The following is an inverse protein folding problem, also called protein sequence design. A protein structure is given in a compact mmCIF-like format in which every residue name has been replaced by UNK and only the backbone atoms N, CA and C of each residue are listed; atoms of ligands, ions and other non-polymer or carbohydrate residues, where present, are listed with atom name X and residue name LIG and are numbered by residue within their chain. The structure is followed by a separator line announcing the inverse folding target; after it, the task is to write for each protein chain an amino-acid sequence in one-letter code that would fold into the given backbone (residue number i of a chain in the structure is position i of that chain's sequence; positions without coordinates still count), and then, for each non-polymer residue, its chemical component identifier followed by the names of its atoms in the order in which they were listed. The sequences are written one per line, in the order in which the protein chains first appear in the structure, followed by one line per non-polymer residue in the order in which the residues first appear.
data_IF_746788004654
#
_entry.id   IF_746788004654
#
_cell.length_a   1.000
_cell.length_b   1.000
_cell.length_c   1.000
_cell.angle_alpha   90.00
_cell.angle_beta   90.00
_cell.angle_gamma   90.00
#
_symmetry.space_group_name_H-M   'P 1'
#
loop_
_entity.id
_entity.type
_entity.pdbx_description
1 polymer ?
#
# COMPACT_ATOMS: atom_id res chain seq x y z
N UNK A 1 10.57 5.82 50.83
CA UNK A 1 10.24 6.25 49.61
C UNK A 1 9.17 6.11 49.08
N UNK A 2 7.95 7.85 48.94
CA UNK A 2 7.32 7.56 48.18
C UNK A 2 7.30 6.89 46.36
N UNK A 3 7.22 6.19 45.95
CA UNK A 3 6.90 5.70 44.54
C UNK A 3 6.60 7.07 43.63
N UNK A 4 6.95 7.86 43.12
CA UNK A 4 6.45 8.91 42.38
C UNK A 4 5.16 8.60 41.50
N UNK A 5 5.24 7.59 40.72
CA UNK A 5 3.95 7.52 40.05
C UNK A 5 3.27 5.69 40.35
N UNK A 6 2.40 5.29 40.23
CA UNK A 6 1.79 4.07 40.17
C UNK A 6 1.51 3.63 38.81
N UNK A 7 1.80 4.57 37.82
CA UNK A 7 1.46 3.70 36.47
C UNK A 7 2.63 4.17 35.26
N UNK A 8 2.23 3.30 34.48
CA UNK A 8 3.55 3.40 33.62
C UNK A 8 3.70 2.56 31.99
N UNK A 9 4.37 2.65 31.20
CA UNK A 9 3.81 2.53 29.93
C UNK A 9 5.23 1.26 29.43
N UNK A 10 4.63 -0.13 29.16
CA UNK A 10 5.54 -1.33 28.98
C UNK A 10 5.88 -1.46 27.13
N UNK A 11 6.56 -1.24 26.63
CA UNK A 11 7.14 -1.59 25.22
C UNK A 11 6.46 -2.85 25.05
N UNK A 12 5.70 -3.52 23.81
CA UNK A 12 4.84 -4.98 23.20
C UNK A 12 3.72 -5.48 24.52
N UNK A 13 3.57 -4.89 25.99
CA UNK A 13 3.07 -4.89 26.99
C UNK A 13 1.84 -3.98 27.44
N UNK A 14 1.99 -2.74 27.14
CA UNK A 14 1.16 -1.97 27.24
C UNK A 14 1.20 -1.33 28.39
N UNK A 15 0.29 -0.25 28.41
CA UNK A 15 0.07 0.90 29.91
C UNK A 15 -0.06 -0.51 31.23
N UNK A 16 0.49 -0.20 32.46
CA UNK A 16 0.48 -0.91 33.38
C UNK A 16 0.16 -0.09 34.52
N UNK A 17 -0.81 -0.21 35.17
CA UNK A 17 -1.86 0.42 36.60
C UNK A 17 -1.81 -0.39 37.70
N UNK A 18 -0.93 0.38 38.75
CA UNK A 18 -0.84 -0.17 40.02
C UNK A 18 -2.15 0.59 41.04
N UNK A 19 -3.14 0.11 41.29
CA UNK A 19 -3.84 0.50 42.39
C UNK A 19 -3.27 0.27 43.71
N UNK A 20 -3.05 0.96 44.70
CA UNK A 20 -2.46 0.86 45.75
C UNK A 20 -3.89 1.05 47.03
N UNK A 21 -3.82 0.38 47.90
CA UNK A 21 -4.80 0.87 48.47
C UNK A 21 -4.63 1.56 49.88
N UNK A 22 -5.10 2.89 50.01
CA UNK A 22 -4.51 3.94 51.18
C UNK A 22 -5.02 3.92 52.31
N UNK A 23 -6.03 2.44 53.08
CA UNK A 23 -6.55 2.43 53.71
C UNK A 23 -6.90 1.31 54.37
N UNK A 24 -5.87 0.24 54.79
CA UNK A 24 -6.47 -1.12 55.17
C UNK A 24 -6.03 -1.23 56.64
N UNK A 25 -7.01 -1.63 57.10
CA UNK A 25 -7.07 -1.51 58.62
C UNK A 25 -6.56 -2.46 59.36
N UNK A 26 -5.35 -2.63 59.76
CA UNK A 26 -4.50 -3.75 60.21
C UNK A 26 -5.13 -4.93 60.98
N UNK A 27 -6.56 -5.19 61.50
CA UNK A 27 -7.66 -5.98 61.74
C UNK A 27 -8.49 -6.84 60.95
N UNK A 28 -8.64 -6.35 59.80
CA UNK A 28 -9.43 -6.64 58.60
C UNK A 28 -9.47 -8.31 58.16
N UNK A 29 -10.24 -8.99 58.51
CA UNK A 29 -10.20 -10.26 57.94
C UNK A 29 -10.77 -10.45 56.68
N UNK A 30 -9.58 -11.32 55.87
CA UNK A 30 -9.93 -11.42 54.28
C UNK A 30 -11.15 -12.62 54.04
N UNK A 31 -12.08 -12.23 53.04
CA UNK A 31 -11.71 -11.48 51.89
C UNK A 31 -12.27 -9.66 52.13
N UNK A 32 -11.58 -9.14 51.68
CA UNK A 32 -12.41 -7.46 51.32
C UNK A 32 -12.77 -7.20 49.99
N UNK A 33 -14.45 -6.50 50.37
CA UNK A 33 -14.75 -6.15 49.63
C UNK A 33 -14.44 -4.88 49.12
N UNK A 34 -13.80 -5.12 47.65
CA UNK A 34 -12.72 -3.61 46.86
C UNK A 34 -13.84 -2.79 46.35
N UNK A 35 -13.93 -1.63 46.53
CA UNK A 35 -14.38 -0.14 45.32
C UNK A 35 -13.54 0.06 44.45
N UNK A 36 -12.80 -0.51 43.39
CA UNK A 36 -12.03 0.18 42.36
C UNK A 36 -12.76 1.80 42.04
N UNK A 37 -12.14 2.56 42.25
CA UNK A 37 -12.07 3.84 41.84
C UNK A 37 -11.45 3.92 40.20
N UNK A 38 -12.66 3.55 39.53
CA UNK A 38 -13.06 3.09 38.07
C UNK A 38 -12.24 4.45 37.44
N UNK A 39 -12.61 5.59 38.05
CA UNK A 39 -12.09 7.14 37.13
C UNK A 39 -10.62 7.11 37.40
N UNK A 40 -10.46 7.12 38.49
CA UNK A 40 -8.31 7.57 38.43
C UNK A 40 -8.05 6.02 37.48
N UNK A 41 -8.37 4.56 37.56
CA UNK A 41 -8.02 3.96 36.23
C UNK A 41 -7.81 4.66 34.97
N UNK A 42 -9.39 4.80 34.60
CA UNK A 42 -9.51 5.07 33.01
C UNK A 42 -8.71 6.35 32.68
N UNK A 43 -9.02 7.26 33.62
CA UNK A 43 -8.04 8.50 33.46
C UNK A 43 -6.18 8.25 33.22
N UNK A 44 -5.87 7.35 33.49
CA UNK A 44 -4.38 6.73 33.34
C UNK A 44 -4.49 6.17 31.51
N UNK A 45 -5.43 5.38 32.02
CA UNK A 45 -5.41 4.67 30.58
C UNK A 45 -5.77 5.54 29.38
N UNK A 46 -6.87 6.65 29.43
CA UNK A 46 -6.31 7.82 28.65
C UNK A 46 -5.03 8.43 28.52
N UNK A 47 -4.65 9.00 29.35
CA UNK A 47 -3.10 9.33 29.05
C UNK A 47 -2.36 8.80 28.50
N UNK A 48 -2.01 7.41 28.72
CA UNK A 48 -0.93 6.15 28.16
C UNK A 48 -1.67 6.19 26.49
N UNK A 49 -3.39 6.28 26.45
CA UNK A 49 -3.86 6.29 24.61
C UNK A 49 -3.30 7.26 24.33
N UNK A 50 -3.71 8.42 24.21
CA UNK A 50 -3.11 10.08 24.41
C UNK A 50 -1.54 9.96 23.80
N UNK A 51 -0.68 9.25 24.33
CA UNK A 51 0.83 8.86 24.61
C UNK A 51 1.28 7.90 22.82
N UNK A 52 0.72 7.22 22.90
CA UNK A 52 0.24 5.93 21.95
C UNK A 52 -0.09 6.82 20.79
N UNK A 53 -1.19 7.61 20.80
CA UNK A 53 -1.58 8.17 19.90
C UNK A 53 -0.86 9.45 19.30
N UNK A 54 0.33 9.85 20.01
CA UNK A 54 0.99 10.75 19.83
C UNK A 54 0.68 12.60 20.28
N UNK A 55 -0.20 12.01 21.18
CA UNK A 55 -0.51 13.49 21.76
C UNK A 55 -0.14 13.95 22.67
N UNK A 56 1.54 14.09 22.93
CA UNK A 56 2.33 14.59 24.07
C UNK A 56 1.79 15.57 24.80
N UNK A 57 1.45 15.89 25.64
CA UNK A 57 0.82 17.12 26.43
C UNK A 57 2.73 17.68 26.89
N UNK A 58 1.86 19.26 26.08
CA UNK A 58 3.24 19.85 26.02
C UNK A 58 3.06 20.75 27.10
N UNK A 59 4.17 20.55 27.91
CA UNK A 59 4.69 20.96 29.07
C UNK A 59 4.90 20.83 30.51
N UNK A 60 5.22 19.40 30.61
CA UNK A 60 5.93 18.67 31.85
C UNK A 60 6.75 18.03 31.48
N UNK A 61 7.82 18.92 32.16
CA UNK A 61 8.99 18.59 32.85
C UNK A 61 8.63 16.99 33.44
N UNK A 62 9.14 16.30 33.37
CA UNK A 62 9.08 14.81 33.55
C UNK A 62 8.92 14.44 34.92
N UNK A 63 8.25 15.31 35.79
CA UNK A 63 8.59 14.94 37.10
C UNK A 63 6.29 16.16 37.61
N UNK A 64 6.11 16.60 36.74
CA UNK A 64 4.82 17.57 36.96
C UNK A 64 3.53 16.46 36.74
N UNK A 65 2.80 15.99 37.86
CA UNK A 65 1.40 15.61 37.11
C UNK A 65 0.85 16.41 36.43
N UNK A 66 0.44 15.49 35.43
CA UNK A 66 -0.46 16.26 34.25
C UNK A 66 -2.07 16.38 35.25
N UNK A 67 -2.11 17.41 35.13
CA UNK A 67 -3.93 17.57 35.29
C UNK A 67 -4.88 16.92 34.82
N UNK A 68 -4.93 16.15 34.78
CA UNK A 68 -5.78 14.83 34.36
C UNK A 68 -6.99 15.37 34.20
N UNK A 69 -7.47 16.45 34.61
CA UNK A 69 -8.96 16.47 34.58
C UNK A 69 -9.75 17.00 33.65
N UNK A 70 -9.01 16.82 32.21
CA UNK A 70 -9.85 17.07 30.97
C UNK A 70 -9.52 15.76 30.18
N UNK A 71 -10.34 14.97 30.26
CA UNK A 71 -10.48 13.79 29.37
C UNK A 71 -10.55 14.15 27.89
N UNK A 72 -11.35 15.51 27.64
CA UNK A 72 -11.28 16.69 26.01
C UNK A 72 -9.98 16.65 25.66
N UNK A 73 -9.73 16.09 24.59
CA UNK A 73 -8.17 16.60 23.70
C UNK A 73 -8.27 17.91 23.34
N UNK A 74 -7.06 18.43 23.44
CA UNK A 74 -7.31 20.29 23.77
C UNK A 74 -6.59 20.18 21.92
N UNK A 75 -7.38 21.82 21.85
CA UNK A 75 -7.11 22.16 20.19
C UNK A 75 -5.48 21.56 19.71
N UNK A 76 -4.35 22.02 20.44
CA UNK A 76 -3.42 22.15 20.07
C UNK A 76 -2.57 20.46 19.67
N UNK A 77 -3.28 19.38 20.85
CA UNK A 77 -3.43 17.77 20.16
C UNK A 77 -4.15 17.44 19.49
N UNK A 78 -5.30 18.05 18.93
CA UNK A 78 -5.98 17.90 17.63
C UNK A 78 -4.96 18.06 16.61
N UNK A 79 -4.03 19.48 16.65
CA UNK A 79 -3.46 19.69 15.42
C UNK A 79 -2.40 19.10 15.28
N UNK A 80 -1.50 18.56 16.51
CA UNK A 80 -0.36 17.84 16.27
C UNK A 80 -0.66 16.52 15.31
N UNK A 81 -1.90 15.68 15.79
CA UNK A 81 -2.47 14.55 15.22
C UNK A 81 -2.48 14.90 13.92
N UNK A 82 -3.36 16.06 13.44
CA UNK A 82 -3.63 16.36 12.06
C UNK A 82 -2.62 16.30 11.63
N UNK A 83 -1.79 17.21 11.94
CA UNK A 83 -0.18 17.39 11.18
C UNK A 83 0.40 16.06 10.91
N UNK A 84 0.89 15.71 11.80
CA UNK A 84 1.18 13.87 12.22
C UNK A 84 0.60 13.16 10.50
N UNK A 85 -0.62 12.75 10.92
CA UNK A 85 -1.53 12.25 9.78
C UNK A 85 -1.88 12.92 8.39
N UNK A 86 -1.70 14.00 8.43
CA UNK A 86 -1.24 14.41 6.78
C UNK A 86 -0.03 14.14 6.02
N UNK A 87 1.17 14.42 7.27
CA UNK A 87 2.05 13.98 6.51
C UNK A 87 2.31 12.59 6.14
N UNK A 88 2.43 11.38 6.98
CA UNK A 88 1.73 10.11 6.85
C UNK A 88 0.88 9.80 5.51
N UNK A 89 -0.17 10.43 5.12
CA UNK A 89 -1.04 10.11 4.23
C UNK A 89 -0.93 10.85 2.97
N UNK A 90 0.19 12.21 2.85
CA UNK A 90 0.86 12.15 2.02
C UNK A 90 2.15 11.38 1.58
N UNK A 91 3.08 10.82 2.42
CA UNK A 91 3.66 10.09 2.64
C UNK A 91 3.11 8.65 1.62
N UNK A 92 2.41 8.50 1.79
CA UNK A 92 1.64 6.74 1.64
C UNK A 92 1.17 7.14 0.32
N UNK A 93 -0.06 8.04 -0.33
CA UNK A 93 -0.32 8.28 -1.62
C UNK A 93 0.87 9.07 -2.47
N UNK A 94 2.13 9.82 -2.12
CA UNK A 94 2.64 9.71 -2.88
C UNK A 94 3.45 7.86 -3.53
N UNK A 95 3.86 7.35 -2.37
CA UNK A 95 4.76 6.41 -2.53
C UNK A 95 3.62 5.16 -3.22
N UNK A 96 2.05 5.13 -3.32
CA UNK A 96 1.41 4.59 -4.10
C UNK A 96 1.25 5.03 -5.42
N UNK A 97 1.07 6.07 -5.89
CA UNK A 97 1.40 7.16 -6.84
C UNK A 97 2.73 6.51 -7.65
N UNK A 98 3.52 6.18 -6.66
CA UNK A 98 5.05 5.74 -7.32
C UNK A 98 4.85 4.40 -7.59
N UNK A 99 4.46 3.88 -6.99
CA UNK A 99 4.08 2.04 -7.45
C UNK A 99 3.16 1.69 -8.66
N UNK A 100 2.02 2.43 -8.62
CA UNK A 100 1.24 2.68 -9.60
C UNK A 100 1.88 2.75 -10.88
N UNK A 101 2.63 3.94 -11.08
CA UNK A 101 3.66 4.14 -12.66
C UNK A 101 4.59 3.45 -12.35
N UNK A 102 4.97 2.93 -12.04
CA UNK A 102 5.99 1.55 -12.42
C UNK A 102 5.33 0.50 -12.39
N UNK A 103 3.89 0.01 -12.07
CA UNK A 103 3.30 -0.89 -12.45
C UNK A 103 2.56 -1.09 -13.62
N UNK A 104 2.55 0.35 -14.27
CA UNK A 104 2.10 0.98 -15.54
C UNK A 104 3.30 0.63 -16.46
N UNK A 105 4.53 0.80 -16.26
CA UNK A 105 5.66 0.99 -17.42
C UNK A 105 6.08 -0.59 -17.23
N UNK A 106 5.82 -1.33 -16.29
CA UNK A 106 6.01 -3.09 -16.55
C UNK A 106 4.72 -3.70 -17.29
N UNK A 107 3.52 -3.29 -17.73
CA UNK A 107 2.49 -3.58 -18.00
C UNK A 107 2.39 -2.91 -19.44
N UNK A 108 3.06 -2.93 -20.37
CA UNK A 108 3.10 -1.72 -21.65
C UNK A 108 2.18 -1.95 -22.56
N UNK A 109 0.85 -3.10 -22.35
CA UNK A 109 -0.37 -3.17 -23.37
C UNK A 109 -1.70 -2.88 -22.39
N UNK A 110 -1.40 -2.42 -20.71
CA UNK A 110 -2.16 -1.39 -20.83
C UNK A 110 -3.15 -0.42 -21.00
N UNK A 111 -4.32 -0.67 -21.38
CA UNK A 111 -5.47 0.66 -21.72
C UNK A 111 -5.72 1.00 -20.31
N UNK A 112 -5.60 2.19 -20.16
CA UNK A 112 -5.57 2.99 -18.52
C UNK A 112 -7.13 3.68 -19.32
N UNK A 113 -8.00 3.34 -18.26
CA UNK A 113 -9.23 3.67 -18.33
C UNK A 113 -9.39 5.10 -17.82
N UNK A 114 -10.47 5.81 -18.59
CA UNK A 114 -10.85 7.00 -17.86
C UNK A 114 -10.94 7.27 -15.80
N UNK A 115 -11.56 6.17 -16.17
CA UNK A 115 -11.55 5.96 -14.36
C UNK A 115 -10.35 6.21 -13.43
N UNK A 116 -9.31 5.28 -13.85
CA UNK A 116 -7.68 5.05 -12.92
C UNK A 116 -7.52 6.84 -13.09
N UNK A 117 -7.31 7.74 -14.73
CA UNK A 117 -6.71 8.48 -14.68
C UNK A 117 -7.37 10.02 -14.09
N UNK A 118 -8.99 9.84 -13.98
CA UNK A 118 -9.45 10.72 -13.13
C UNK A 118 -9.27 10.89 -11.27
N UNK A 119 -9.08 9.33 -10.73
CA UNK A 119 -8.27 9.16 -9.77
C UNK A 119 -7.08 9.31 -9.32
N UNK A 120 -6.12 9.34 -10.04
CA UNK A 120 -4.60 9.88 -10.36
C UNK A 120 -4.52 11.18 -10.32
N UNK A 121 -5.49 11.77 -11.63
CA UNK A 121 -5.82 13.81 -11.26
C UNK A 121 -6.21 13.81 -9.75
N UNK A 122 -6.96 13.25 -9.33
CA UNK A 122 -7.81 13.95 -8.51
C UNK A 122 -7.17 13.83 -7.13
N UNK A 123 -6.44 12.25 -7.18
CA UNK A 123 -5.02 12.50 -6.02
C UNK A 123 -3.68 13.51 -6.09
N UNK A 124 -3.40 13.86 -7.12
CA UNK A 124 -2.15 14.76 -7.58
C UNK A 124 -2.94 16.38 -6.91
N UNK A 125 -3.69 16.30 -7.54
CA UNK A 125 -4.59 18.11 -7.33
C UNK A 125 -4.39 17.89 -5.61
N UNK A 126 -5.36 17.07 -5.27
CA UNK A 126 -5.46 16.89 -4.03
C UNK A 126 -4.36 17.13 -3.00
N UNK A 127 -2.97 16.46 -3.14
CA UNK A 127 -1.53 16.36 -2.71
C UNK A 127 -1.11 17.94 -3.20
N UNK A 128 -1.57 18.08 -3.93
CA UNK A 128 -0.97 19.98 -4.61
C UNK A 128 -1.89 20.76 -3.20
N UNK A 129 -2.71 20.65 -3.14
CA UNK A 129 -3.81 21.60 -2.58
C UNK A 129 -3.86 21.33 -0.85
N UNK A 130 -3.35 20.26 -0.46
CA UNK A 130 -2.71 19.83 1.12
C UNK A 130 -1.55 20.34 1.22
N UNK A 131 -0.46 20.42 0.25
CA UNK A 131 0.43 21.02 0.42
C UNK A 131 0.28 22.51 0.60
N UNK A 132 -0.30 23.31 -0.28
CA UNK A 132 -0.73 24.84 -0.02
C UNK A 132 -1.64 24.87 1.38
N UNK A 133 -2.62 24.01 1.22
CA UNK A 133 -3.20 24.78 2.93
C UNK A 133 -2.20 24.49 4.01
N UNK A 134 -1.42 23.30 4.08
CA UNK A 134 -0.12 23.06 4.74
C UNK A 134 0.40 24.78 5.22
N UNK A 135 0.56 24.87 3.78
CA UNK A 135 1.25 26.73 3.88
C UNK A 135 1.36 27.61 4.61
N UNK A 136 -0.14 27.54 4.14
CA UNK A 136 -1.13 28.75 4.93
C UNK A 136 -1.27 28.49 6.41
N UNK A 137 -0.84 27.20 7.03
CA UNK A 137 -1.29 26.81 8.48
C UNK A 137 -2.79 26.14 8.50
N UNK A 138 -3.39 25.75 7.55
CA UNK A 138 -4.61 25.49 7.46
C UNK A 138 -4.67 23.97 7.82
N UNK A 139 -4.15 23.06 8.69
CA UNK A 139 -4.19 22.06 9.11
C UNK A 139 -5.52 21.54 9.20
N UNK A 140 -6.54 21.95 9.29
CA UNK A 140 -7.38 20.64 9.03
C UNK A 140 -8.18 20.63 7.72
N UNK A 141 -8.16 21.81 6.94
CA UNK A 141 -8.23 21.50 5.36
C UNK A 141 -7.28 21.01 4.68
N UNK A 142 -5.34 20.83 4.96
CA UNK A 142 -4.74 20.37 4.61
C UNK A 142 -4.85 18.43 4.67
N UNK A 143 -5.68 18.30 6.23
CA UNK A 143 -5.74 16.94 6.29
C UNK A 143 -6.86 16.36 5.56
N UNK A 144 -7.62 17.04 5.52
CA UNK A 144 -9.21 16.55 4.33
C UNK A 144 -8.72 16.36 3.26
N UNK A 145 -7.58 17.49 2.46
CA UNK A 145 -6.99 17.15 1.26
C UNK A 145 -6.43 15.69 1.35
N UNK A 146 -5.40 15.40 2.34
CA UNK A 146 -4.48 14.44 2.27
C UNK A 146 -5.30 13.28 2.10
N UNK A 147 -6.48 13.40 3.23
CA UNK A 147 -7.36 11.96 3.05
C UNK A 147 -7.94 11.75 2.21
N UNK A 148 -8.50 12.62 1.28
CA UNK A 148 -8.54 12.54 -0.12
C UNK A 148 -7.41 11.89 -1.16
N UNK A 149 -6.29 12.74 -1.06
CA UNK A 149 -5.33 12.17 -1.79
C UNK A 149 -5.03 10.86 -1.85
N UNK A 150 -5.19 9.88 -0.48
CA UNK A 150 -4.87 8.48 -0.32
C UNK A 150 -5.80 7.41 -0.86
N UNK A 151 -7.12 8.16 -0.59
CA UNK A 151 -8.56 7.57 -0.81
C UNK A 151 -8.09 7.45 -2.55
N UNK A 152 -8.16 8.54 -3.15
CA UNK A 152 -7.99 8.32 -5.08
C UNK A 152 -6.50 7.54 -5.01
N UNK A 153 -5.67 7.86 -4.41
CA UNK A 153 -4.56 7.03 -4.66
C UNK A 153 -4.65 5.46 -4.88
N UNK A 154 -5.28 5.17 -3.59
CA UNK A 154 -5.60 3.37 -3.53
C UNK A 154 -6.76 3.19 -4.36
N UNK A 155 -7.84 4.13 -4.56
CA UNK A 155 -8.23 3.18 -5.73
C UNK A 155 -8.02 3.38 -7.14
N UNK A 156 -7.45 4.29 -7.51
CA UNK A 156 -6.54 3.99 -8.77
C UNK A 156 -5.61 2.49 -8.95
N UNK A 157 -4.77 2.41 -7.41
CA UNK A 157 -3.77 1.48 -7.66
C UNK A 157 -4.88 -0.01 -7.37
N UNK A 158 -5.91 -0.08 -6.93
CA UNK A 158 -6.65 -1.05 -6.84
C UNK A 158 -7.48 -1.01 -7.70
N UNK A 159 -7.79 -0.84 -8.65
CA UNK A 159 -8.76 -0.70 -9.69
C UNK A 159 -8.66 -2.28 -10.57
N UNK A 160 -9.56 -2.95 -10.23
CA UNK A 160 -10.15 -3.59 -10.89
C UNK A 160 -9.52 -4.37 -12.18
N UNK A 161 -9.54 -3.13 -13.35
CA UNK A 161 -8.86 -3.28 -14.44
C UNK A 161 -6.90 -3.34 -14.31
N UNK A 162 -6.03 -2.99 -13.78
CA UNK A 162 -5.02 -3.51 -13.13
C UNK A 162 -4.96 -4.31 -12.44
N UNK A 163 -5.79 -4.93 -11.75
CA UNK A 163 -5.78 -6.15 -10.97
C UNK A 163 -5.51 -7.54 -12.67
N UNK A 164 -6.72 -7.27 -13.26
CA UNK A 164 -7.21 -7.91 -14.45
C UNK A 164 -5.98 -8.70 -15.65
N UNK A 165 -5.12 -7.85 -15.40
CA UNK A 165 -4.18 -7.42 -16.50
C UNK A 165 -2.54 -7.57 -15.69
N UNK A 166 -2.59 -8.66 -14.25
CA UNK A 166 -1.28 -9.25 -13.43
C UNK A 166 -2.37 -10.61 -13.57
N UNK A 167 -3.50 -11.17 -14.12
CA UNK A 167 -3.53 -12.53 -14.52
C UNK A 167 -3.99 -12.66 -15.91
N UNK A 168 -3.86 -12.06 -16.77
CA UNK A 168 -3.65 -12.45 -18.06
C UNK A 168 -2.27 -12.73 -18.89
N UNK A 169 -1.61 -12.95 -18.60
CA UNK A 169 -0.34 -13.13 -19.52
C UNK A 169 -0.47 -13.41 -20.82
N UNK A 170 -0.36 -12.60 -21.76
CA UNK A 170 0.03 -12.90 -23.00
C UNK A 170 0.11 -14.42 -23.73
N UNK A 171 1.15 -15.04 -22.78
CA UNK A 171 1.22 -16.16 -22.85
C UNK A 171 0.24 -17.71 -22.83
N UNK A 172 -1.17 -16.34 -22.09
CA UNK A 172 -2.06 -17.67 -22.36
C UNK A 172 -2.85 -17.58 -23.72
N UNK A 173 -2.60 -16.53 -24.34
CA UNK A 173 -3.08 -16.95 -26.13
C UNK A 173 -2.14 -17.68 -26.49
N UNK A 174 -0.84 -17.81 -26.70
CA UNK A 174 0.46 -18.86 -27.06
C UNK A 174 -0.16 -20.09 -26.83
N UNK A 175 -0.66 -20.60 -25.75
CA UNK A 175 -1.13 -21.85 -25.10
C UNK A 175 -2.45 -22.29 -25.65
N UNK A 176 -3.12 -21.69 -26.43
CA UNK A 176 -4.54 -21.85 -26.74
C UNK A 176 -4.03 -21.87 -28.29
N UNK A 177 -3.72 -21.06 -29.13
CA UNK A 177 -2.74 -20.74 -30.50
C UNK A 177 -1.68 -21.83 -31.21
N UNK A 178 -0.76 -22.07 -30.20
CA UNK A 178 0.25 -23.11 -30.43
C UNK A 178 -0.49 -24.71 -30.73
N UNK A 179 -1.25 -25.17 -30.29
CA UNK A 179 -2.05 -26.37 -30.38
C UNK A 179 -2.92 -26.44 -31.44
N UNK A 180 -3.60 -25.44 -31.74
CA UNK A 180 -4.73 -24.87 -32.98
C UNK A 180 -3.76 -24.80 -34.11
N UNK A 181 -2.71 -23.99 -34.06
CA UNK A 181 -1.91 -23.31 -35.52
C UNK A 181 -0.65 -24.30 -35.90
N UNK A 182 -0.15 -25.10 -34.92
CA UNK A 182 1.05 -25.52 -35.17
C UNK A 182 0.82 -26.54 -36.23
N UNK A 183 -0.22 -27.47 -36.12
CA UNK A 183 -0.38 -28.72 -37.03
C UNK A 183 -0.32 -27.94 -38.38
N UNK A 184 -1.09 -27.02 -38.44
CA UNK A 184 -1.16 -26.13 -40.22
C UNK A 184 -0.65 -25.14 -40.48
N UNK A 185 0.63 -24.84 -39.88
CA UNK A 185 1.69 -24.12 -40.35
C UNK A 185 2.74 -24.58 -40.59
N UNK A 186 2.92 -26.22 -40.08
CA UNK A 186 4.36 -27.23 -39.96
C UNK A 186 4.28 -27.66 -41.52
N UNK A 187 3.29 -28.11 -42.07
CA UNK A 187 3.30 -28.31 -43.65
C UNK A 187 3.05 -27.30 -44.72
N UNK A 188 2.45 -25.71 -44.19
CA UNK A 188 3.00 -24.71 -45.47
C UNK A 188 4.39 -24.55 -44.97
N UNK A 189 4.65 -24.19 -43.76
CA UNK A 189 6.23 -23.87 -44.06
C UNK A 189 7.09 -24.83 -44.66
N UNK A 190 6.83 -25.89 -44.27
CA UNK A 190 7.81 -26.91 -45.38
C UNK A 190 7.72 -27.10 -46.72
N UNK A 191 6.42 -26.46 -47.20
CA UNK A 191 5.76 -26.79 -48.34
C UNK A 191 6.61 -25.22 -48.96
N UNK A 192 6.51 -24.14 -48.48
CA UNK A 192 7.58 -22.94 -48.85
C UNK A 192 8.47 -23.05 -48.76
N UNK A 193 9.20 -24.04 -47.82
CA UNK A 193 10.48 -24.20 -48.14
C UNK A 193 11.28 -24.66 -49.11
N UNK A 194 10.50 -26.18 -49.59
CA UNK A 194 10.81 -26.75 -50.21
C UNK A 194 10.39 -25.89 -51.65
N UNK A 195 9.33 -25.12 -51.68
CA UNK A 195 9.11 -24.21 -53.36
C UNK A 195 10.67 -23.25 -53.54
N UNK A 196 10.88 -22.46 -52.18
CA UNK A 196 11.88 -21.76 -52.42
C UNK A 196 12.70 -22.62 -52.49
N UNK A 197 13.52 -23.42 -52.16
CA UNK A 197 15.12 -24.32 -52.31
C UNK A 197 14.98 -25.11 -54.00
N UNK A 198 13.43 -25.15 -54.18
CA UNK A 198 13.13 -25.47 -55.91
C UNK A 198 13.47 -24.51 -56.88
N UNK A 199 13.12 -23.36 -56.61
CA UNK A 199 13.35 -21.84 -57.23
C UNK A 199 14.52 -21.46 -57.18
N UNK A 200 15.03 -21.43 -56.29
CA UNK A 200 16.38 -21.40 -55.84
C UNK A 200 17.69 -21.90 -56.93
N UNK A 201 17.10 -23.10 -56.71
CA UNK A 201 18.08 -24.19 -57.41
C UNK A 201 17.90 -24.68 -59.22
N UNK A 202 16.75 -23.68 -59.27
CA UNK A 202 15.75 -23.39 -60.94
C UNK A 202 17.12 -21.85 -61.18
N UNK A 203 17.11 -21.06 -60.63
CA UNK A 203 17.71 -19.96 -60.22
C UNK A 203 19.20 -20.40 -60.42
N UNK A 204 19.93 -21.24 -60.06
CA UNK A 204 21.42 -21.67 -59.72
C UNK A 204 21.49 -22.68 -60.85
N UNK A 205 20.90 -22.86 -61.98
CA UNK A 205 21.38 -23.52 -63.25
C UNK A 205 22.76 -24.73 -62.76
N UNK A 206 22.14 -25.79 -62.14
CA UNK A 206 22.70 -26.82 -62.64
C UNK A 206 22.06 -28.13 -63.80
N UNK A 207 22.33 -28.03 -64.56
CA UNK A 207 21.85 -28.72 -65.78
C UNK A 207 22.50 -30.43 -65.31
N UNK A 208 22.14 -31.47 -65.01
CA UNK A 208 23.20 -32.47 -64.81
C UNK A 208 21.54 -33.31 -65.97
N UNK A 209 22.35 -33.85 -67.40
CA UNK A 209 22.35 -34.35 -68.21
C UNK A 209 22.79 -35.81 -67.85
N UNK A 210 21.67 -36.64 -67.60
CA UNK A 210 22.20 -38.38 -67.51
C UNK A 210 22.31 -38.71 -68.54
N UNK A 211 23.27 -39.00 -69.54
CA UNK A 211 23.19 -39.43 -71.06
C UNK A 211 23.33 -40.78 -71.07
N UNK A 212 22.19 -41.01 -71.39
CA UNK A 212 21.51 -42.39 -71.90
C UNK A 212 23.03 -42.74 -73.25
N UNK A 213 23.65 -44.02 -73.02
CA UNK A 213 24.14 -44.61 -73.64
C UNK A 213 23.74 -45.98 -74.06
N UNK A 214 22.88 -46.52 -74.78
CA UNK A 214 23.31 -47.07 -75.64
C UNK A 214 23.28 -46.99 -77.07
N UNK A 215 24.75 -47.63 -78.02
CA UNK A 215 24.05 -49.12 -77.91
C UNK A 215 25.26 -49.36 -79.28
N UNK A 216 25.94 -50.77 -79.17
CA UNK A 216 26.56 -51.29 -81.05
C UNK A 216 28.25 -51.81 -80.19
N UNK A 217 28.52 -53.00 -80.23
CA UNK A 217 29.36 -53.61 -81.00
C UNK A 217 29.35 -55.03 -79.85
#
# INVERSE_FOLDING_TARGET
SSVPSNAFLSPQWGGIVVYNMDDVPSNTSLPLRMALDTRRILTVFITQLKLLLGAEPVGSPQNTLVDVSSTDLTDWEKTALFRRKTMEYLATATTTLTSLAHLLEQIGNMVIGDQIKNQVEQALAAIHKSKEELALGNVTSAFLEAKSAIVSSEKAFFDPSILALLYFPDDQKYAIYIPLFLPISLPVLMSLIKGSSWIMKLWRGEGNTTGEQAESS
#
